data_IF_193426828267
#
_entry.id   IF_193426828267
#
_cell.length_a   1.000
_cell.length_b   1.000
_cell.length_c   1.000
_cell.angle_alpha   90.00
_cell.angle_beta   90.00
_cell.angle_gamma   90.00
#
_symmetry.space_group_name_H-M   'P 1'
#
loop_
_entity.id
_entity.type
_entity.pdbx_description
1 polymer ?
#
# COMPACT_ATOMS: atom_id res chain seq x y z
N UNK A 1 -19.66 -18.28 8.97
CA UNK A 1 -19.46 -17.10 10.13
C UNK A 1 -18.37 -17.80 10.67
N UNK A 2 -16.99 -17.49 10.34
CA UNK A 2 -15.76 -18.09 11.10
C UNK A 2 -15.68 -17.37 12.33
N UNK A 3 -16.00 -17.71 13.71
CA UNK A 3 -15.54 -17.08 14.77
C UNK A 3 -14.58 -16.18 14.71
N UNK A 4 -14.46 -14.96 15.52
CA UNK A 4 -13.64 -14.00 14.80
C UNK A 4 -12.80 -14.76 16.48
N UNK A 5 -11.52 -14.36 16.07
CA UNK A 5 -9.91 -15.10 16.70
C UNK A 5 -9.80 -13.57 17.22
N UNK A 6 -9.84 -13.39 18.35
CA UNK A 6 -9.44 -11.87 19.23
C UNK A 6 -7.71 -12.41 19.41
N UNK A 7 -7.14 -12.09 18.38
CA UNK A 7 -5.31 -12.13 18.72
C UNK A 7 -5.23 -11.33 20.43
N UNK A 8 -4.94 -11.96 21.59
CA UNK A 8 -4.33 -10.95 23.04
C UNK A 8 -3.51 -9.95 22.35
N UNK A 9 -2.66 -10.30 21.18
CA UNK A 9 -2.25 -8.67 20.76
C UNK A 9 -2.97 -7.62 19.97
N UNK A 10 -4.35 -8.16 19.23
CA UNK A 10 -4.99 -7.52 18.34
C UNK A 10 -4.36 -7.63 16.93
N UNK A 11 -4.76 -6.18 16.24
CA UNK A 11 -4.53 -6.16 14.81
C UNK A 11 -2.58 -5.91 14.68
N UNK A 12 -2.41 -5.53 15.64
CA UNK A 12 -0.88 -5.13 16.19
C UNK A 12 0.31 -6.60 15.54
N UNK A 13 -0.02 -8.09 15.36
CA UNK A 13 0.73 -8.84 15.13
C UNK A 13 0.65 -9.34 13.27
N UNK A 14 -0.60 -9.51 12.85
CA UNK A 14 -0.44 -9.36 11.21
C UNK A 14 -0.68 -8.41 10.50
N UNK A 15 0.04 -7.39 11.10
CA UNK A 15 0.26 -6.12 10.43
C UNK A 15 1.22 -5.76 9.38
N UNK A 16 0.78 -5.93 8.34
CA UNK A 16 2.07 -5.80 7.02
C UNK A 16 2.92 -4.52 7.17
N UNK A 17 2.20 -3.54 7.40
CA UNK A 17 3.21 -2.14 7.65
C UNK A 17 4.00 -2.47 8.72
N UNK A 18 4.41 -2.86 9.58
CA UNK A 18 5.50 -3.49 10.79
C UNK A 18 6.47 -4.51 9.91
N UNK A 19 5.85 -5.56 9.50
CA UNK A 19 6.24 -6.59 9.32
C UNK A 19 7.00 -6.63 7.95
N UNK A 20 6.60 -6.12 7.45
CA UNK A 20 7.50 -5.49 5.94
C UNK A 20 8.55 -4.99 6.16
N UNK A 21 9.24 -4.31 7.13
CA UNK A 21 10.16 -4.14 7.32
C UNK A 21 11.62 -5.03 7.47
N UNK A 22 11.20 -6.32 7.54
CA UNK A 22 12.20 -7.55 7.05
C UNK A 22 12.32 -7.59 5.84
N UNK A 23 11.76 -7.16 4.41
CA UNK A 23 11.73 -6.53 3.12
C UNK A 23 11.99 -5.13 2.75
N UNK A 24 11.49 -4.72 3.26
CA UNK A 24 11.67 -3.08 2.95
C UNK A 24 13.04 -2.41 2.97
N UNK A 25 13.20 -2.87 4.19
CA UNK A 25 14.65 -2.23 5.46
C UNK A 25 16.06 -2.72 4.09
N UNK A 26 16.22 -3.85 3.43
CA UNK A 26 17.13 -4.30 2.86
C UNK A 26 17.45 -3.45 1.58
N UNK A 27 15.90 -3.53 0.82
CA UNK A 27 15.73 -2.12 -0.14
C UNK A 27 15.84 -1.02 -0.12
N UNK A 28 15.63 -0.44 0.66
CA UNK A 28 16.44 0.81 1.42
C UNK A 28 17.85 0.73 1.34
N UNK A 29 18.27 0.02 2.46
CA UNK A 29 19.73 -0.18 2.22
C UNK A 29 20.17 0.18 1.13
N UNK A 30 19.73 -1.44 0.20
CA UNK A 30 20.78 -1.20 -1.37
C UNK A 30 20.39 -0.01 -2.33
N UNK A 31 19.01 0.81 -1.91
CA UNK A 31 18.68 2.01 -3.16
C UNK A 31 19.45 3.18 -2.43
N UNK A 32 19.88 3.12 -1.20
CA UNK A 32 20.43 4.57 -0.71
C UNK A 32 21.80 4.71 -0.29
N UNK A 33 22.41 3.35 0.00
CA UNK A 33 24.14 3.43 0.00
C UNK A 33 24.26 1.43 -0.82
N UNK A 34 23.31 1.42 -2.04
CA UNK A 34 24.22 0.53 -2.84
C UNK A 34 24.51 -0.98 -2.20
N UNK A 35 24.28 -1.04 -0.79
CA UNK A 35 24.57 -2.58 -0.01
C UNK A 35 23.88 -3.93 0.01
N UNK A 36 24.10 -4.70 -0.73
CA UNK A 36 23.08 -5.54 -0.71
C UNK A 36 23.51 -6.92 0.30
N UNK A 37 24.73 -6.39 1.22
CA UNK A 37 24.52 -8.17 2.02
C UNK A 37 23.28 -8.35 2.91
N UNK A 38 22.63 -7.56 2.88
CA UNK A 38 21.01 -7.99 3.72
C UNK A 38 19.88 -8.65 2.88
N UNK A 39 20.18 -8.66 2.11
CA UNK A 39 19.78 -9.10 0.69
C UNK A 39 19.32 -10.53 1.03
N UNK A 40 21.06 -11.22 0.68
CA UNK A 40 21.21 -12.74 0.73
C UNK A 40 20.76 -13.21 2.44
N UNK A 41 20.77 -12.52 3.57
CA UNK A 41 20.83 -12.60 4.64
C UNK A 41 18.98 -12.97 4.72
N UNK A 42 18.01 -11.98 4.47
CA UNK A 42 16.92 -11.67 4.05
C UNK A 42 15.89 -12.43 3.59
N UNK A 43 16.43 -12.74 2.30
CA UNK A 43 15.87 -13.35 1.27
C UNK A 43 14.52 -14.44 1.56
N UNK A 44 15.25 -15.77 2.27
CA UNK A 44 14.76 -16.67 2.41
C UNK A 44 13.74 -16.61 3.63
N UNK A 45 13.59 -15.17 4.23
CA UNK A 45 12.94 -15.15 5.75
C UNK A 45 11.72 -14.45 4.89
N UNK A 46 12.28 -13.68 4.19
CA UNK A 46 11.01 -12.69 3.43
C UNK A 46 10.02 -13.86 2.47
N UNK A 47 10.50 -14.62 1.85
CA UNK A 47 9.46 -16.04 1.27
C UNK A 47 8.57 -16.27 2.34
N UNK A 48 8.70 -16.47 3.17
CA UNK A 48 8.07 -16.88 4.40
C UNK A 48 7.20 -16.46 4.98
N UNK A 49 7.56 -15.17 5.02
CA UNK A 49 6.57 -13.86 5.49
C UNK A 49 5.77 -14.01 4.39
N UNK A 50 6.07 -13.79 3.21
CA UNK A 50 5.24 -13.67 2.36
C UNK A 50 3.99 -14.57 2.05
N UNK A 51 4.56 -15.65 2.03
CA UNK A 51 3.83 -16.96 2.51
C UNK A 51 2.19 -17.08 3.45
N UNK A 52 2.92 -16.26 4.61
CA UNK A 52 2.29 -16.21 5.60
C UNK A 52 1.44 -15.00 5.41
N UNK A 53 1.58 -13.96 4.83
CA UNK A 53 0.57 -12.80 4.45
C UNK A 53 -0.09 -13.00 3.24
N UNK A 54 -0.25 -13.94 2.50
CA UNK A 54 -0.72 -15.19 0.92
C UNK A 54 -2.04 -15.42 1.68
N UNK A 55 -1.83 -15.87 2.90
CA UNK A 55 -2.60 -16.96 4.12
C UNK A 55 -3.44 -15.84 4.78
N UNK A 56 -3.79 -14.67 4.61
CA UNK A 56 -4.07 -13.48 5.39
C UNK A 56 -4.76 -12.78 4.14
N UNK A 57 -4.90 -13.03 2.63
CA UNK A 57 -5.25 -12.17 1.77
C UNK A 57 -7.20 -12.38 2.00
N UNK A 58 -7.95 -12.06 1.51
CA UNK A 58 -9.49 -11.63 1.01
C UNK A 58 -9.55 -10.65 0.09
N UNK A 59 -10.93 -11.46 -0.16
CA UNK A 59 -11.29 -10.96 -1.67
C UNK A 59 -10.31 -11.51 -3.05
N UNK A 60 -9.26 -12.43 -2.76
CA UNK A 60 -9.01 -13.03 -4.05
C UNK A 60 -6.94 -11.88 -4.10
N UNK A 61 -7.02 -11.31 -2.88
CA UNK A 61 -5.63 -10.72 -2.76
C UNK A 61 -5.36 -9.31 -1.49
N UNK A 62 -7.08 -8.68 -1.42
CA UNK A 62 -6.79 -7.37 -0.57
C UNK A 62 -6.04 -7.74 0.83
N UNK A 63 -5.12 -7.03 1.77
CA UNK A 63 -5.39 -6.73 2.99
C UNK A 63 -5.86 -6.44 3.71
N UNK A 64 -7.00 -6.52 4.12
CA UNK A 64 -8.09 -5.95 5.18
C UNK A 64 -7.99 -6.16 6.73
N UNK A 65 -6.79 -6.31 7.02
CA UNK A 65 -6.16 -6.91 8.49
C UNK A 65 -5.11 -5.67 8.89
N UNK A 66 -4.98 -5.12 10.57
CA UNK A 66 -3.72 -4.39 10.38
C UNK A 66 -4.48 -2.78 11.34
N UNK A 67 -3.36 -1.87 11.48
CA UNK A 67 -3.80 -0.47 11.65
C UNK A 67 -4.14 0.20 10.92
N UNK A 68 -4.07 -0.01 9.56
CA UNK A 68 -4.41 1.41 8.58
C UNK A 68 -3.85 2.55 8.60
N UNK A 69 -3.92 3.95 8.31
CA UNK A 69 -3.40 5.01 8.88
C UNK A 69 -3.66 5.47 10.34
N UNK A 70 -3.00 4.77 11.00
CA UNK A 70 -3.17 4.67 12.47
C UNK A 70 -2.97 6.48 13.15
N UNK A 71 -3.77 6.86 13.92
CA UNK A 71 -3.45 7.90 14.58
C UNK A 71 -4.38 9.30 13.49
N UNK A 72 -5.93 8.81 13.23
CA UNK A 72 -6.44 9.38 12.32
C UNK A 72 -7.84 8.72 12.73
N UNK A 73 -9.41 9.53 13.40
CA UNK A 73 -10.47 9.07 12.84
C UNK A 73 -11.10 7.98 14.06
N UNK A 74 -10.19 7.14 13.72
CA UNK A 74 -10.53 5.66 15.05
C UNK A 74 -9.32 5.16 15.24
N UNK A 75 -8.88 4.46 16.29
CA UNK A 75 -7.92 4.28 16.78
C UNK A 75 -7.91 2.60 16.28
N UNK A 76 -8.61 2.27 15.48
CA UNK A 76 -8.58 1.19 14.66
C UNK A 76 -8.71 1.08 13.20
N UNK A 77 -8.01 1.01 12.18
CA UNK A 77 -7.89 1.15 10.88
C UNK A 77 -8.88 2.12 10.30
N UNK A 78 -8.10 3.17 9.44
CA UNK A 78 -8.68 3.65 8.15
C UNK A 78 -7.65 3.30 7.04
N UNK A 79 -8.32 3.13 5.95
CA UNK A 79 -7.80 2.45 4.52
C UNK A 79 -6.76 1.17 4.58
N UNK A 80 -7.46 0.54 5.55
CA UNK A 80 -6.94 -0.77 5.39
C UNK A 80 -6.28 -1.80 4.59
N UNK A 81 -7.48 -1.60 3.45
CA UNK A 81 -7.65 -2.57 2.33
C UNK A 81 -6.90 -1.74 1.64
N UNK A 82 -6.40 -0.53 1.59
CA UNK A 82 -6.07 0.52 0.53
C UNK A 82 -4.47 0.66 0.92
N UNK A 83 -4.13 0.73 1.96
CA UNK A 83 -2.83 1.03 2.64
C UNK A 83 -1.72 -0.45 3.08
N UNK A 84 -2.56 -1.24 3.19
CA UNK A 84 -1.93 -2.62 3.74
C UNK A 84 -1.25 -3.50 2.41
N UNK A 85 -2.61 -3.74 1.49
CA UNK A 85 -2.15 -4.19 0.45
C UNK A 85 -1.32 -3.63 -1.12
N UNK A 86 -0.92 -2.08 -0.60
CA UNK A 86 -0.32 -1.39 -1.62
C UNK A 86 1.00 -1.72 -1.29
N UNK A 87 1.20 -1.69 0.30
CA UNK A 87 2.62 -2.52 1.13
C UNK A 87 2.63 -3.62 0.80
N UNK A 88 2.10 -4.63 0.36
CA UNK A 88 2.19 -6.30 0.27
C UNK A 88 2.13 -5.77 -1.60
N UNK A 89 1.84 -5.56 -2.14
CA UNK A 89 2.15 -5.27 -3.54
C UNK A 89 4.04 -5.19 -3.94
N UNK A 90 4.29 -4.01 -3.20
CA UNK A 90 5.80 -3.54 -2.86
C UNK A 90 6.59 -4.23 -2.31
N UNK A 91 6.37 -4.83 -1.30
CA UNK A 91 6.75 -6.49 -0.85
C UNK A 91 7.02 -7.44 -2.01
N UNK A 92 6.13 -7.95 -2.82
CA UNK A 92 6.18 -8.91 -3.87
C UNK A 92 7.25 -8.21 -4.75
N UNK A 93 7.14 -6.76 -5.60
CA UNK A 93 8.25 -6.29 -6.27
C UNK A 93 9.63 -6.16 -5.50
N UNK A 94 10.25 -5.46 -4.43
CA UNK A 94 11.11 -5.74 -3.67
C UNK A 94 11.65 -7.60 -4.18
N UNK A 95 10.88 -8.48 -3.40
CA UNK A 95 11.07 -9.64 -3.50
C UNK A 95 11.43 -10.30 -4.77
N UNK A 96 10.97 -9.74 -6.03
CA UNK A 96 11.49 -10.02 -7.20
C UNK A 96 13.12 -9.45 -7.89
N UNK A 97 13.21 -8.09 -6.99
CA UNK A 97 14.29 -6.96 -7.07
C UNK A 97 15.48 -7.86 -6.72
N UNK A 98 15.20 -8.56 -5.13
CA UNK A 98 16.46 -9.87 -4.49
C UNK A 98 16.50 -10.82 -5.64
N UNK A 99 15.40 -11.29 -5.76
CA UNK A 99 15.53 -12.72 -7.05
C UNK A 99 16.63 -12.30 -7.85
N UNK A 100 16.71 -11.12 -8.51
CA UNK A 100 16.79 -10.98 -9.24
C UNK A 100 18.58 -10.79 -9.23
N UNK A 101 18.62 -9.99 -8.21
CA UNK A 101 19.84 -9.86 -7.43
C UNK A 101 21.03 -11.32 -6.95
N UNK A 102 20.07 -12.22 -6.25
CA UNK A 102 20.70 -13.53 -6.50
C UNK A 102 21.02 -13.95 -7.46
N UNK A 103 20.46 -13.94 -8.56
CA UNK A 103 20.52 -15.03 -10.16
C UNK A 103 19.52 -16.25 -9.84
N UNK A 104 17.96 -15.33 -8.77
CA UNK A 104 17.23 -16.64 -8.85
C UNK A 104 15.77 -16.05 -9.93
N UNK A 105 16.22 -16.58 -11.46
CA UNK A 105 15.61 -15.84 -12.26
C UNK A 105 14.02 -16.93 -12.14
N UNK A 106 13.64 -17.93 -12.14
CA UNK A 106 12.53 -18.65 -11.79
C UNK A 106 11.35 -17.97 -10.81
N UNK A 107 12.20 -17.95 -9.47
CA UNK A 107 11.65 -16.77 -8.74
C UNK A 107 11.39 -16.11 -9.06
N UNK A 108 12.16 -14.96 -9.27
CA UNK A 108 12.14 -13.21 -9.95
C UNK A 108 10.39 -13.71 -10.72
N UNK A 109 10.52 -14.44 -11.86
CA UNK A 109 9.16 -14.57 -12.71
C UNK A 109 7.98 -14.83 -11.87
N UNK A 110 7.89 -15.49 -10.56
CA UNK A 110 7.47 -16.41 -9.44
C UNK A 110 6.86 -15.00 -9.18
N UNK A 111 7.45 -13.94 -8.05
CA UNK A 111 7.45 -13.05 -7.55
C UNK A 111 6.45 -11.91 -8.33
N UNK A 112 7.09 -11.83 -9.96
CA UNK A 112 6.58 -10.69 -10.74
C UNK A 112 4.87 -11.43 -11.18
N UNK A 113 4.96 -12.24 -11.49
CA UNK A 113 3.45 -12.86 -11.31
C UNK A 113 2.79 -12.64 -10.67
N UNK A 114 2.94 -12.72 -9.51
CA UNK A 114 2.27 -12.20 -7.97
C UNK A 114 2.06 -10.98 -7.52
N UNK A 115 3.34 -10.39 -8.38
CA UNK A 115 3.12 -8.27 -7.78
C UNK A 115 1.84 -8.57 -8.85
N UNK A 116 1.99 -8.88 -10.19
CA UNK A 116 0.98 -8.04 -11.29
C UNK A 116 -0.15 -8.78 -10.76
N UNK A 117 -0.53 -9.74 -10.04
CA UNK A 117 -1.88 -9.98 -9.55
C UNK A 117 -3.08 -9.45 -8.37
N UNK A 118 -1.72 -9.28 -7.49
CA UNK A 118 -2.20 -8.31 -6.38
C UNK A 118 -2.57 -6.56 -6.91
N UNK A 119 -1.38 -5.98 -7.78
CA UNK A 119 -1.71 -4.89 -9.05
C UNK A 119 -3.38 -4.91 -9.21
N UNK A 120 -3.83 -6.01 -10.18
CA UNK A 120 -5.00 -6.52 -10.73
C UNK A 120 -6.24 -6.25 -9.82
N UNK A 121 -6.11 -7.31 -8.51
CA UNK A 121 -6.87 -7.21 -7.50
C UNK A 121 -7.35 -5.73 -6.84
N UNK A 122 -6.17 -4.84 -6.34
CA UNK A 122 -5.89 -3.96 -6.14
C UNK A 122 -6.77 -2.77 -6.68
N UNK A 123 -6.65 -2.70 -7.86
CA UNK A 123 -7.47 -1.97 -8.78
C UNK A 123 -8.39 -1.96 -9.28
N UNK A 124 -8.85 -3.24 -9.21
CA UNK A 124 -10.07 -3.73 -9.52
C UNK A 124 -11.18 -3.39 -8.46
N UNK A 125 -10.63 -3.46 -6.78
CA UNK A 125 -11.74 -3.55 -5.78
C UNK A 125 -11.60 -2.12 -5.49
N UNK A 126 -10.94 -1.15 -5.26
CA UNK A 126 -10.13 -0.22 -4.78
C UNK A 126 -10.15 1.43 -5.84
N UNK A 127 -9.89 1.09 -7.42
CA UNK A 127 -10.00 1.76 -8.22
C UNK A 127 -11.26 2.51 -8.86
N UNK A 128 -11.96 3.22 -8.31
CA UNK A 128 -13.14 3.88 -8.69
C UNK A 128 -13.70 4.68 -9.49
N UNK A 129 -14.33 4.27 -10.96
CA UNK A 129 -14.00 4.84 -12.19
C UNK A 129 -15.54 5.79 -12.55
N UNK A 130 -16.59 5.14 -12.14
CA UNK A 130 -17.97 4.79 -12.67
C UNK A 130 -19.45 5.55 -11.54
N UNK A 131 -18.22 6.54 -10.25
CA UNK A 131 -19.57 7.44 -9.71
C UNK A 131 -19.83 8.46 -10.34
N UNK A 132 -20.97 8.40 -10.21
CA UNK A 132 -21.66 10.19 -10.60
C UNK A 132 -21.76 10.75 -10.33
N UNK A 133 -21.50 11.01 -8.42
CA UNK A 133 -21.31 11.87 -7.61
C UNK A 133 -19.89 12.95 -8.08
N UNK A 134 -18.83 12.19 -8.88
CA UNK A 134 -17.00 12.49 -8.59
C UNK A 134 -17.10 12.82 -10.29
N UNK A 135 -16.39 13.38 -10.82
CA UNK A 135 -16.01 14.39 -12.16
C UNK A 135 -15.02 13.08 -12.65
N UNK A 136 -14.26 12.56 -11.61
CA UNK A 136 -12.82 11.81 -11.66
C UNK A 136 -12.59 10.41 -11.20
N UNK A 137 -11.83 9.95 -11.67
CA UNK A 137 -11.57 8.16 -10.67
C UNK A 137 -10.71 8.93 -9.51
N UNK A 138 -10.25 7.65 -8.62
CA UNK A 138 -10.16 7.71 -7.01
C UNK A 138 -10.20 6.63 -6.73
N UNK A 139 -9.18 6.27 -5.89
CA UNK A 139 -9.08 5.17 -4.96
C UNK A 139 -10.45 5.14 -3.35
N UNK A 140 -10.87 4.36 -3.63
CA UNK A 140 -11.32 3.71 -1.87
C UNK A 140 -10.96 3.46 -1.04
N UNK A 141 -11.32 3.28 0.38
CA UNK A 141 -10.47 2.87 1.72
C UNK A 141 -11.23 1.17 1.85
N UNK A 142 -12.74 1.02 1.11
CA UNK A 142 -13.49 -0.12 1.42
C UNK A 142 -14.16 0.13 3.18
N UNK A 143 -13.83 0.85 4.39
CA UNK A 143 -14.04 1.21 5.65
C UNK A 143 -15.80 1.16 5.67
N UNK A 144 -16.33 1.43 4.78
CA UNK A 144 -17.64 2.13 4.74
C UNK A 144 -18.46 1.02 3.55
N UNK A 145 -17.79 -0.54 3.10
CA UNK A 145 -18.77 -0.72 1.92
C UNK A 145 -20.25 -1.13 2.11
N UNK A 146 -20.67 -0.53 1.13
CA UNK A 146 -20.79 -0.14 -0.28
C UNK A 146 -20.52 1.32 -0.70
N UNK A 147 -20.43 2.16 0.52
CA UNK A 147 -20.30 3.39 0.39
C UNK A 147 -18.50 4.19 -0.34
N UNK A 148 -18.33 4.97 -0.68
CA UNK A 148 -16.81 5.23 -1.40
C UNK A 148 -16.18 6.26 -0.83
N UNK A 149 -15.16 5.95 -0.49
CA UNK A 149 -14.74 7.56 0.45
C UNK A 149 -13.52 7.86 -0.36
N UNK A 150 -13.59 9.14 -0.59
CA UNK A 150 -11.81 9.85 -1.28
C UNK A 150 -10.81 10.66 -0.73
N UNK A 151 -10.04 9.85 -0.10
CA UNK A 151 -8.92 10.21 1.19
C UNK A 151 -7.83 10.14 0.71
N UNK A 152 -7.34 11.85 0.51
CA UNK A 152 -6.28 12.05 0.31
C UNK A 152 -5.09 10.84 0.48
N UNK A 153 -5.06 10.54 1.55
CA UNK A 153 -3.92 9.44 2.13
C UNK A 153 -4.37 8.16 0.96
N UNK A 154 -5.38 7.54 0.86
CA UNK A 154 -5.49 6.90 -0.53
C UNK A 154 -5.18 7.12 -1.83
N UNK A 155 -5.17 7.93 -2.49
CA UNK A 155 -4.69 8.78 -3.71
C UNK A 155 -2.96 8.63 -3.43
N UNK A 156 -2.39 9.63 -2.27
CA UNK A 156 -0.85 9.53 -2.10
C UNK A 156 -0.42 8.09 -2.33
N UNK A 157 -0.93 6.87 -1.68
CA UNK A 157 -0.77 5.22 -1.42
C UNK A 157 -0.62 4.94 -2.68
N UNK A 158 -1.68 5.24 -3.91
CA UNK A 158 -1.56 4.46 -4.50
C UNK A 158 -0.51 5.22 -5.74
N UNK A 159 -0.26 6.55 -5.75
CA UNK A 159 0.67 7.21 -6.63
C UNK A 159 2.22 6.96 -6.20
N UNK A 160 2.24 6.94 -4.66
CA UNK A 160 3.68 6.67 -4.24
C UNK A 160 3.99 5.41 -4.37
N UNK A 161 3.20 4.35 -4.66
CA UNK A 161 3.64 2.94 -5.17
C UNK A 161 3.50 2.97 -6.15
N UNK A 162 2.97 3.44 -6.98
CA UNK A 162 3.11 3.35 -8.46
C UNK A 162 2.14 2.22 -9.17
N UNK A 163 0.89 2.00 -8.37
CA UNK A 163 -0.09 0.89 -8.71
C UNK A 163 -1.28 1.65 -9.04
N UNK A 164 -1.05 2.93 -9.70
CA UNK A 164 -2.02 3.62 -10.17
C UNK A 164 -2.00 2.98 -12.09
N UNK A 165 -3.27 2.88 -12.55
CA UNK A 165 -2.88 2.76 -14.23
C UNK A 165 -2.50 4.03 -15.01
N UNK A 166 -1.52 4.05 -15.84
CA UNK A 166 -0.70 5.15 -16.42
C UNK A 166 -2.43 6.07 -16.82
N UNK A 167 -3.00 5.45 -17.65
CA UNK A 167 -4.29 6.42 -17.91
C UNK A 167 -5.00 7.44 -17.14
N UNK A 168 -4.86 6.85 -15.66
CA UNK A 168 -5.56 7.45 -14.53
C UNK A 168 -4.77 7.75 -13.62
N UNK A 169 -3.50 8.27 -14.16
CA UNK A 169 -2.64 8.88 -13.25
C UNK A 169 -3.35 11.00 -12.89
N UNK A 170 -3.32 11.23 -14.07
CA UNK A 170 -3.96 12.94 -13.77
C UNK A 170 -5.16 12.87 -13.00
N UNK A 171 -6.04 12.09 -13.10
CA UNK A 171 -7.52 12.01 -12.67
C UNK A 171 -7.70 11.75 -11.22
N UNK A 172 -6.08 10.63 -10.67
CA UNK A 172 -6.19 10.39 -9.07
C UNK A 172 -5.31 11.40 -8.21
N UNK A 173 -4.73 12.24 -9.64
CA UNK A 173 -4.21 13.70 -9.15
C UNK A 173 -4.85 14.62 -8.57
N UNK A 174 -5.70 14.69 -9.23
CA UNK A 174 -7.03 15.44 -9.42
C UNK A 174 -7.82 15.63 -8.29
N UNK A 175 -8.32 14.22 -7.91
CA UNK A 175 -9.09 14.00 -6.82
C UNK A 175 -7.98 13.77 -5.84
N UNK A 176 -7.12 13.62 -5.36
CA UNK A 176 -6.07 14.24 -4.51
C UNK A 176 -5.84 15.10 -3.62
N UNK A 177 -6.09 16.43 -4.76
CA UNK A 177 -6.21 17.81 -4.89
C UNK A 177 -7.61 17.93 -4.18
N UNK A 178 -8.59 17.59 -4.39
CA UNK A 178 -9.73 17.90 -3.91
C UNK A 178 -9.75 17.77 -2.68
N UNK A 179 -8.94 16.83 -2.31
CA UNK A 179 -9.52 16.16 -0.33
C UNK A 179 -7.99 17.28 0.23
N UNK A 180 -6.78 17.48 -0.19
CA UNK A 180 -6.01 18.40 0.24
C UNK A 180 -6.03 19.80 0.09
N UNK A 181 -6.54 20.13 -0.74
CA UNK A 181 -7.22 22.09 -0.98
C UNK A 181 -7.12 23.30 -0.33
N UNK A 182 -7.79 22.34 1.08
CA UNK A 182 -8.19 23.23 2.34
C UNK A 182 -7.09 23.74 3.41
N UNK A 183 -5.85 22.90 2.54
CA UNK A 183 -4.95 23.05 3.88
C UNK A 183 -4.79 22.55 5.04
N UNK A 184 -5.59 21.54 5.22
CA UNK A 184 -5.97 20.51 6.32
C UNK A 184 -5.33 18.99 6.04
N UNK A 185 -4.31 18.98 6.94
CA UNK A 185 -3.55 18.26 6.97
C UNK A 185 -4.72 16.89 7.99
N UNK A 186 -5.12 15.54 6.91
CA UNK A 186 -5.51 14.89 7.25
C UNK A 186 -5.26 13.29 7.50
N UNK A 187 -4.08 12.93 8.13
CA UNK A 187 -2.91 11.90 8.23
C UNK A 187 -3.44 11.60 9.58
N UNK A 188 -2.92 10.07 9.47
CA UNK A 188 -2.70 9.24 10.78
C UNK A 188 -0.65 8.86 10.58
N UNK A 189 0.04 7.99 11.31
CA UNK A 189 1.21 8.03 11.39
C UNK A 189 1.94 7.79 9.84
N UNK A 190 1.33 7.16 9.13
CA UNK A 190 1.82 6.22 7.99
C UNK A 190 1.92 7.23 6.89
N UNK A 191 0.16 7.75 6.42
CA UNK A 191 -0.03 8.82 5.40
C UNK A 191 0.46 9.36 5.64
N UNK A 192 1.23 10.39 7.24
CA UNK A 192 1.63 11.69 6.58
C UNK A 192 2.42 12.23 5.86
N UNK A 193 3.63 10.79 6.16
CA UNK A 193 5.25 10.62 5.06
C UNK A 193 4.71 10.88 3.32
N UNK A 194 3.50 9.90 2.76
CA UNK A 194 3.44 9.98 1.68
C UNK A 194 2.03 11.33 1.38
N UNK A 195 1.58 11.74 1.71
CA UNK A 195 0.80 12.87 1.71
C UNK A 195 2.08 14.00 0.97
N UNK A 196 2.88 14.32 2.24
CA UNK A 196 4.24 15.60 2.08
C UNK A 196 5.02 15.08 0.80
N UNK A 197 4.91 13.87 0.45
CA UNK A 197 6.30 13.20 -0.73
C UNK A 197 4.92 13.56 -2.07
N UNK A 198 3.94 13.30 -2.13
CA UNK A 198 2.79 13.44 -3.29
C UNK A 198 3.06 15.25 -3.30
N UNK A 199 2.42 15.82 -2.72
CA UNK A 199 2.61 17.39 -2.86
C UNK A 199 4.36 17.73 -3.12
N UNK A 200 5.27 16.94 -2.78
CA UNK A 200 6.33 17.48 -3.33
C UNK A 200 6.68 17.19 -4.78
N UNK A 201 6.12 16.06 -4.91
CA UNK A 201 5.89 15.46 -6.80
C UNK A 201 5.78 16.18 -7.10
N UNK A 202 4.11 17.05 -6.99
CA UNK A 202 3.15 17.57 -7.44
C UNK A 202 3.45 19.52 -7.57
N UNK A 203 4.78 19.54 -6.98
CA UNK A 203 4.77 20.77 -7.02
C UNK A 203 4.05 22.06 -6.14
N UNK A 204 3.55 21.21 -5.35
CA UNK A 204 2.29 21.42 -4.47
C UNK A 204 2.64 21.96 -2.91
N UNK A 205 3.80 21.83 -2.56
CA UNK A 205 4.10 22.40 -0.98
C UNK A 205 3.65 23.67 -0.63
N UNK A 206 3.02 24.42 -1.38
CA UNK A 206 2.39 25.75 -1.08
C UNK A 206 1.53 25.63 0.12
N UNK A 207 0.50 24.13 -0.28
CA UNK A 207 -0.51 23.55 0.55
C UNK A 207 0.21 23.22 1.85
N UNK A 208 1.37 23.27 2.45
CA UNK A 208 2.14 22.97 3.59
C UNK A 208 2.21 23.89 4.36
N UNK A 209 0.90 24.75 4.73
CA UNK A 209 0.82 25.61 5.99
C UNK A 209 1.00 25.20 7.77
#
# INVERSE_FOLDING_TARGET
MALGMRYMCGPLHDTIKQGCALILIPDILQRYYGTTKSIAKMYRAGERYMAYMKGKERFGGLIEHGLGDWGRGIAHGNAQANIETAIYHECLLCMSRFASHLNLDDEKKSWEKEAKRIYDVYNKHLLVTDDPSRPHAYYTSRDDYPNHDCDAVCQAFALQFNIVPEAQISTIQTSFFSDVSDGKLRSGEIGLRYLFNTLGDLRRSDLLL
#
